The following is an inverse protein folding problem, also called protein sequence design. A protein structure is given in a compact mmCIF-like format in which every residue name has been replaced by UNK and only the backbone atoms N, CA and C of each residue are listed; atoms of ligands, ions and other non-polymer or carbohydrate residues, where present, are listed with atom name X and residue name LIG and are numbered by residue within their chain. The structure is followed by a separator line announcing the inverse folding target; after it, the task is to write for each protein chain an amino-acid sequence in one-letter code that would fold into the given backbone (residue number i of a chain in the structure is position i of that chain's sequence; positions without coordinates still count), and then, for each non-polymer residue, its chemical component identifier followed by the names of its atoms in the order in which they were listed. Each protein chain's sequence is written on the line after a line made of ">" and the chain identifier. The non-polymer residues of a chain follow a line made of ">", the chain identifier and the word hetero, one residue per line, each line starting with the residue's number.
data_IF_807703625495
#
_entry.id   IF_807703625495
#
_cell.length_a   1.000
_cell.length_b   1.000
_cell.length_c   1.000
_cell.angle_alpha   90.00
_cell.angle_beta   90.00
_cell.angle_gamma   90.00
#
_symmetry.space_group_name_H-M   'P 1'
#
loop_
_entity.id
_entity.type
_entity.pdbx_description
1 polymer ?
#
# COMPACT_ATOMS: atom_id res chain seq x y z
N UNK A 1 -22.29 -65.03 -23.76
CA UNK A 1 -21.63 -63.75 -24.06
C UNK A 1 -22.94 -62.88 -22.65
N UNK A 2 -21.70 -62.52 -21.80
CA UNK A 2 -21.90 -61.10 -20.81
C UNK A 2 -20.62 -60.79 -20.22
N UNK A 3 -20.64 -59.77 -21.07
CA UNK A 3 -19.02 -58.56 -20.55
C UNK A 3 -19.60 -57.97 -19.47
N UNK A 4 -19.20 -57.78 -18.57
CA UNK A 4 -19.13 -57.20 -17.18
C UNK A 4 -18.14 -55.93 -17.35
N UNK A 5 -18.45 -54.81 -17.69
CA UNK A 5 -17.06 -53.68 -17.36
C UNK A 5 -16.97 -53.37 -16.23
N UNK A 6 -15.84 -53.42 -16.06
CA UNK A 6 -16.11 -52.28 -14.44
C UNK A 6 -15.12 -50.61 -14.68
N UNK A 7 -16.42 -50.15 -14.04
CA UNK A 7 -16.02 -48.66 -13.88
C UNK A 7 -15.08 -48.25 -12.92
N UNK A 8 -14.31 -47.53 -13.06
CA UNK A 8 -12.81 -47.30 -12.68
C UNK A 8 -13.53 -46.10 -12.27
N UNK A 9 -13.51 -45.73 -10.68
CA UNK A 9 -13.79 -44.72 -9.82
C UNK A 9 -12.48 -43.39 -10.20
N UNK A 10 -12.29 -42.60 -11.16
CA UNK A 10 -11.33 -41.55 -10.92
C UNK A 10 -11.27 -40.65 -10.47
N UNK A 11 -10.59 -40.91 -9.11
CA UNK A 11 -10.67 -39.97 -7.83
C UNK A 11 -9.34 -38.79 -8.40
N UNK A 12 -10.51 -37.51 -8.74
CA UNK A 12 -10.15 -36.15 -9.26
C UNK A 12 -9.29 -35.42 -7.37
N UNK A 13 -7.94 -35.72 -7.74
CA UNK A 13 -7.37 -34.42 -6.39
C UNK A 13 -8.24 -33.52 -6.16
N UNK A 14 -8.30 -33.03 -4.71
CA UNK A 14 -9.09 -31.41 -4.78
C UNK A 14 -8.10 -30.87 -4.31
N UNK A 15 -8.08 -29.86 -5.43
CA UNK A 15 -7.38 -28.43 -4.52
C UNK A 15 -7.76 -27.75 -3.76
N UNK A 16 -6.57 -27.79 -2.64
CA UNK A 16 -7.33 -26.72 -1.36
C UNK A 16 -7.68 -25.84 -1.75
N UNK A 17 -8.83 -25.08 -1.15
CA UNK A 17 -9.27 -23.92 -1.35
C UNK A 17 -8.65 -22.79 -0.67
N UNK A 18 -9.22 -21.61 -1.21
CA UNK A 18 -8.45 -20.10 -1.08
C UNK A 18 -8.49 -20.15 0.47
N UNK A 19 -9.67 -20.72 1.24
CA UNK A 19 -9.80 -20.80 3.06
C UNK A 19 -8.70 -21.50 3.22
N UNK A 20 -8.56 -22.76 2.64
CA UNK A 20 -7.74 -23.51 3.06
C UNK A 20 -6.13 -23.05 3.71
N UNK A 21 -6.00 -22.11 1.83
CA UNK A 21 -4.64 -21.67 2.34
C UNK A 21 -4.34 -20.59 2.93
N UNK A 22 -6.08 -19.85 3.40
CA UNK A 22 -5.64 -19.16 4.72
C UNK A 22 -5.19 -19.55 6.02
N UNK A 23 -6.12 -20.66 6.53
CA UNK A 23 -6.25 -21.41 7.53
C UNK A 23 -4.60 -22.41 7.75
N UNK A 24 -4.28 -22.56 6.63
CA UNK A 24 -3.17 -23.08 7.01
C UNK A 24 -2.21 -21.98 7.42
N UNK A 25 -1.75 -21.04 6.65
CA UNK A 25 -0.72 -20.19 7.00
C UNK A 25 -0.75 -19.37 8.47
N UNK A 26 -1.73 -19.49 8.86
CA UNK A 26 -2.32 -18.93 10.47
C UNK A 26 -1.78 -20.47 10.94
N UNK A 27 -2.44 -21.59 10.86
CA UNK A 27 -1.82 -22.65 12.00
C UNK A 27 -0.60 -22.88 11.84
N UNK A 28 0.57 -22.60 10.64
CA UNK A 28 2.15 -22.90 10.29
C UNK A 28 2.88 -21.59 11.38
N UNK A 29 1.72 -20.20 11.53
CA UNK A 29 2.46 -19.34 12.58
C UNK A 29 2.76 -19.73 14.02
N UNK A 30 1.73 -20.23 14.53
CA UNK A 30 1.21 -20.70 15.72
C UNK A 30 2.09 -22.04 16.26
N UNK A 31 2.42 -22.97 15.14
CA UNK A 31 3.13 -24.23 15.38
C UNK A 31 4.29 -23.77 15.32
N UNK A 32 4.52 -23.01 16.35
CA UNK A 32 6.36 -22.71 17.00
C UNK A 32 7.39 -23.99 16.46
N UNK A 33 6.87 -24.86 17.19
CA UNK A 33 7.84 -26.39 17.26
C UNK A 33 8.01 -27.05 16.17
N UNK A 34 6.93 -26.65 15.03
CA UNK A 34 7.00 -27.39 13.40
C UNK A 34 6.38 -28.74 13.45
N UNK A 35 5.64 -28.96 14.52
CA UNK A 35 5.43 -30.39 14.55
C UNK A 35 4.13 -30.81 14.14
N UNK A 36 3.68 -30.11 13.51
CA UNK A 36 2.47 -30.24 12.27
C UNK A 36 1.08 -30.10 13.19
N UNK A 37 0.83 -29.76 14.46
CA UNK A 37 -0.10 -29.81 15.46
C UNK A 37 -0.12 -27.95 16.32
N UNK A 38 -1.07 -28.19 17.02
CA UNK A 38 -1.35 -26.89 17.85
C UNK A 38 -1.28 -27.48 19.57
N UNK A 39 0.16 -27.32 20.72
CA UNK A 39 -0.44 -27.38 21.82
C UNK A 39 -1.17 -26.26 22.30
N UNK A 40 -1.59 -26.79 24.14
CA UNK A 40 -2.12 -25.91 24.59
C UNK A 40 -1.60 -24.73 24.91
N UNK A 41 -0.45 -24.81 25.10
CA UNK A 41 0.32 -23.43 25.23
C UNK A 41 0.12 -22.85 23.50
N UNK A 42 0.63 -23.16 22.79
CA UNK A 42 0.07 -22.38 21.28
C UNK A 42 -1.44 -21.78 21.28
N UNK A 43 -2.18 -22.62 21.58
CA UNK A 43 -3.92 -22.34 21.76
C UNK A 43 -3.66 -20.91 22.72
N UNK A 44 -3.33 -20.94 23.78
CA UNK A 44 -3.22 -19.98 24.84
C UNK A 44 -2.33 -18.64 23.86
N UNK A 45 -1.38 -19.39 23.67
CA UNK A 45 -0.45 -17.83 22.95
C UNK A 45 -0.89 -16.84 21.56
N UNK A 46 -1.86 -17.91 20.86
CA UNK A 46 -2.59 -17.65 19.71
C UNK A 46 -3.73 -16.82 20.46
N UNK A 47 -4.57 -16.92 21.71
CA UNK A 47 -5.49 -16.14 22.45
C UNK A 47 -4.88 -15.10 23.44
N UNK A 48 -3.95 -15.23 23.77
CA UNK A 48 -3.43 -13.95 24.97
C UNK A 48 -2.10 -12.97 23.73
N UNK A 49 -3.09 -12.04 24.06
CA UNK A 49 -1.73 -11.07 23.36
C UNK A 49 -1.49 -10.32 24.06
N UNK A 50 -0.27 -9.47 24.42
CA UNK A 50 0.38 -8.36 25.26
C UNK A 50 -0.02 -7.26 24.96
N UNK A 51 -1.30 -7.14 24.81
CA UNK A 51 -1.48 -5.72 24.41
C UNK A 51 -2.95 -5.27 24.96
N UNK A 52 -3.67 -6.05 25.64
CA UNK A 52 -5.13 -6.05 26.64
C UNK A 52 -4.94 -6.63 27.65
N UNK A 53 -5.37 -5.70 29.17
CA UNK A 53 -5.08 -5.97 30.63
C UNK A 53 -6.22 -7.16 31.03
N UNK A 54 -6.78 -8.13 30.04
CA UNK A 54 -7.45 -8.91 31.09
C UNK A 54 -7.27 -10.13 29.97
N UNK A 55 -6.50 -11.37 30.21
CA UNK A 55 -6.18 -12.68 29.64
C UNK A 55 -7.33 -13.31 29.89
N UNK A 56 -7.90 -14.26 28.82
CA UNK A 56 -8.89 -15.04 29.14
C UNK A 56 -8.71 -16.15 29.92
N UNK A 57 -9.55 -16.16 31.13
CA UNK A 57 -9.39 -17.46 32.08
C UNK A 57 -8.96 -18.42 31.59
N UNK A 58 -7.74 -19.42 32.07
CA UNK A 58 -6.95 -21.10 31.42
C UNK A 58 -8.42 -21.67 31.19
N UNK A 59 -9.23 -21.98 32.04
CA UNK A 59 -10.67 -22.25 31.97
C UNK A 59 -11.49 -22.31 30.55
N UNK A 60 -11.56 -21.15 30.13
CA UNK A 60 -11.62 -20.86 28.78
C UNK A 60 -11.00 -21.65 27.71
N UNK A 61 -10.00 -21.62 27.81
CA UNK A 61 -8.69 -21.47 27.20
C UNK A 61 -8.99 -23.79 26.70
N UNK A 62 -8.72 -24.13 27.92
CA UNK A 62 -8.97 -25.23 28.25
C UNK A 62 -10.69 -26.05 27.30
N UNK A 63 -11.36 -25.30 27.29
CA UNK A 63 -12.96 -25.42 26.91
C UNK A 63 -12.82 -25.43 26.10
N UNK A 64 -12.00 -24.39 25.21
CA UNK A 64 -11.57 -24.36 23.41
C UNK A 64 -10.98 -25.43 23.16
N UNK A 65 -9.84 -25.90 23.94
CA UNK A 65 -9.38 -27.26 23.26
C UNK A 65 -9.82 -28.12 23.58
N UNK A 66 -11.01 -28.40 24.64
CA UNK A 66 -11.96 -29.63 24.74
C UNK A 66 -13.09 -29.81 23.46
N UNK A 67 -13.10 -28.83 23.07
CA UNK A 67 -14.26 -28.38 21.87
C UNK A 67 -13.71 -28.83 20.51
N UNK A 68 -12.52 -28.57 20.41
CA UNK A 68 -11.54 -28.51 18.87
C UNK A 68 -10.77 -29.94 18.96
N UNK A 69 -10.54 -30.17 19.81
CA UNK A 69 -9.85 -31.45 19.92
C UNK A 69 -10.57 -32.43 20.08
N UNK A 70 -11.07 -32.98 19.11
CA UNK A 70 -11.77 -34.68 18.13
C UNK A 70 -11.40 -36.14 19.12
N UNK A 71 -10.24 -36.13 18.72
CA UNK A 71 -9.04 -37.13 19.38
C UNK A 71 -9.25 -37.44 20.54
N UNK A 72 -8.81 -36.44 21.43
CA UNK A 72 -8.60 -36.30 22.73
C UNK A 72 -6.52 -36.44 22.73
N UNK A 73 -5.94 -36.28 21.61
CA UNK A 73 -4.81 -36.13 21.85
C UNK A 73 -4.36 -35.27 22.37
N UNK A 74 -5.03 -33.98 23.00
CA UNK A 74 -3.79 -32.92 23.70
C UNK A 74 -3.60 -32.04 23.01
N UNK A 75 -3.74 -31.81 21.17
CA UNK A 75 -3.32 -31.00 20.16
C UNK A 75 -4.55 -31.09 19.48
N UNK A 76 -4.23 -29.76 18.78
CA UNK A 76 -5.37 -29.47 17.29
C UNK A 76 -4.39 -29.74 16.37
N UNK A 77 -4.94 -30.42 15.41
CA UNK A 77 -4.14 -30.97 13.86
C UNK A 77 -4.98 -30.33 13.46
N UNK A 78 -4.33 -29.92 11.91
CA UNK A 78 -4.91 -28.82 10.98
C UNK A 78 -5.99 -29.07 10.43
N UNK A 79 -7.43 -30.14 10.42
CA UNK A 79 -8.39 -30.54 9.85
C UNK A 79 -9.14 -29.81 11.74
N UNK A 80 -9.06 -30.04 13.05
CA UNK A 80 -9.62 -30.37 14.35
C UNK A 80 -9.39 -28.03 14.21
N UNK A 81 -8.17 -27.66 13.84
CA UNK A 81 -8.14 -26.32 14.12
C UNK A 81 -9.11 -25.42 12.91
N UNK A 82 -9.00 -25.92 11.82
CA UNK A 82 -9.70 -25.18 10.87
C UNK A 82 -11.45 -25.68 11.13
N UNK A 83 -11.89 -26.82 11.77
CA UNK A 83 -13.44 -27.14 11.58
C UNK A 83 -13.36 -26.38 13.22
N UNK A 84 -12.91 -26.11 14.22
CA UNK A 84 -12.81 -25.31 15.24
C UNK A 84 -13.49 -23.43 14.92
N UNK A 85 -12.29 -23.71 13.90
CA UNK A 85 -12.74 -21.58 13.55
C UNK A 85 -13.91 -21.49 12.63
N UNK A 86 -14.53 -22.59 12.09
CA UNK A 86 -16.37 -23.06 11.53
C UNK A 86 -17.04 -23.11 12.74
N UNK A 87 -16.56 -23.60 13.61
CA UNK A 87 -17.19 -23.75 14.68
C UNK A 87 -18.47 -22.77 15.15
N UNK A 88 -19.82 -22.79 14.99
CA UNK A 88 -20.60 -21.52 15.02
C UNK A 88 -20.98 -21.22 16.51
N UNK A 89 -20.72 -21.66 17.76
CA UNK A 89 -20.50 -21.38 18.67
C UNK A 89 -19.09 -20.82 19.32
N UNK A 90 -18.30 -21.33 18.52
CA UNK A 90 -16.76 -21.07 18.54
C UNK A 90 -16.30 -19.25 17.31
N UNK A 91 -17.21 -19.51 16.77
CA UNK A 91 -17.03 -18.09 15.74
C UNK A 91 -16.90 -16.97 16.27
N UNK A 92 -18.10 -16.47 17.26
CA UNK A 92 -17.97 -15.48 18.20
C UNK A 92 -16.68 -15.32 19.21
N UNK A 93 -16.18 -16.50 19.28
CA UNK A 93 -14.82 -16.15 20.08
C UNK A 93 -13.95 -15.78 19.28
N UNK A 94 -13.65 -16.15 18.17
CA UNK A 94 -12.44 -16.29 16.61
C UNK A 94 -12.62 -15.30 15.87
N UNK A 95 -14.28 -14.85 15.64
CA UNK A 95 -14.51 -13.59 14.98
C UNK A 95 -14.06 -12.49 15.84
N UNK A 96 -14.01 -12.73 17.02
CA UNK A 96 -13.29 -11.42 18.26
C UNK A 96 -11.61 -11.35 17.44
N UNK A 97 -11.21 -12.23 17.10
CA UNK A 97 -9.63 -12.34 16.52
C UNK A 97 -9.78 -11.45 15.22
N UNK A 98 -10.30 -11.83 14.47
CA UNK A 98 -10.55 -11.89 12.73
C UNK A 98 -10.93 -9.90 12.76
N UNK A 99 -11.70 -9.81 13.82
CA UNK A 99 -11.91 -8.02 14.08
C UNK A 99 -11.21 -7.56 14.65
N UNK A 100 -9.95 -8.23 15.60
CA UNK A 100 -8.64 -7.87 16.02
C UNK A 100 -7.98 -7.36 15.27
N UNK A 101 -7.61 -7.94 14.58
CA UNK A 101 -6.60 -8.07 13.45
C UNK A 101 -6.82 -6.60 12.21
N UNK A 102 -8.61 -6.78 11.98
CA UNK A 102 -9.01 -5.45 11.02
C UNK A 102 -9.12 -4.16 12.23
N UNK A 103 -9.47 -4.47 13.26
CA UNK A 103 -9.45 -3.32 13.94
C UNK A 103 -7.98 -2.48 14.31
N UNK A 104 -7.25 -3.02 14.23
CA UNK A 104 -5.54 -2.29 14.76
C UNK A 104 -5.06 -2.02 13.30
N UNK A 105 -5.68 -1.90 11.60
CA UNK A 105 -5.42 -1.79 10.70
C UNK A 105 -6.61 -0.97 10.22
N UNK A 106 -7.73 -0.85 11.02
CA UNK A 106 -8.74 0.09 10.68
C UNK A 106 -9.75 0.12 11.97
N UNK A 107 -9.80 1.62 12.02
CA UNK A 107 -10.14 2.36 13.30
C UNK A 107 -11.36 1.40 13.98
N UNK A 108 -11.31 1.92 15.87
CA UNK A 108 -12.89 1.08 16.06
C UNK A 108 -13.79 2.08 16.30
N UNK A 109 -15.30 1.55 15.94
CA UNK A 109 -16.04 2.33 15.88
C UNK A 109 -17.77 1.80 17.14
N UNK A 110 -17.80 3.02 18.02
CA UNK A 110 -19.14 2.81 18.43
C UNK A 110 -20.42 2.35 17.82
N UNK A 111 -21.58 1.43 18.29
CA UNK A 111 -22.48 1.40 17.72
C UNK A 111 -23.59 2.16 16.78
N UNK A 112 -23.73 3.31 17.49
CA UNK A 112 -24.64 4.73 16.96
C UNK A 112 -23.93 5.36 16.62
N UNK A 113 -23.84 5.78 14.68
CA UNK A 113 -24.65 7.03 14.52
C UNK A 113 -25.44 6.57 12.99
N UNK A 114 -26.22 6.70 12.83
CA UNK A 114 -26.83 6.91 11.79
C UNK A 114 -26.82 7.40 10.67
N UNK A 115 -25.77 7.62 9.89
CA UNK A 115 -25.46 8.31 8.72
C UNK A 115 -25.50 6.98 7.48
N UNK A 116 -26.12 7.40 6.58
CA UNK A 116 -26.17 6.42 5.06
C UNK A 116 -25.69 5.40 5.23
N UNK A 117 -26.68 4.28 5.32
CA UNK A 117 -25.85 2.72 5.42
C UNK A 117 -25.69 2.19 3.36
N UNK A 118 -24.59 2.80 3.34
CA UNK A 118 -24.38 2.63 1.85
C UNK A 118 -22.45 1.93 1.90
N UNK A 119 -21.86 1.91 3.47
CA UNK A 119 -20.89 1.40 3.77
C UNK A 119 -20.33 0.18 3.80
N UNK A 120 -21.83 -0.55 4.11
CA UNK A 120 -21.83 -2.00 5.04
C UNK A 120 -21.05 -3.01 3.89
N UNK A 121 -20.69 -3.07 2.62
CA UNK A 121 -20.73 -3.87 1.81
C UNK A 121 -19.42 -4.03 0.56
N UNK A 122 -18.46 -2.75 1.23
CA UNK A 122 -16.97 -3.29 0.23
C UNK A 122 -16.51 -2.56 0.84
N UNK A 123 -15.92 -4.18 1.62
CA UNK A 123 -14.39 -4.60 1.79
C UNK A 123 -13.80 -5.49 0.58
N UNK A 124 -14.51 -5.17 -0.55
CA UNK A 124 -14.46 -5.68 -1.49
C UNK A 124 -12.84 -5.78 -2.35
N UNK A 125 -12.12 -7.04 -2.73
CA UNK A 125 -11.36 -7.29 -3.44
C UNK A 125 -11.29 -6.77 -5.16
N UNK A 126 -12.39 -5.85 -4.99
CA UNK A 126 -13.08 -5.74 -6.43
C UNK A 126 -13.53 -4.69 -6.15
N UNK A 127 -12.77 -3.43 -6.50
CA UNK A 127 -11.81 -3.61 -8.21
C UNK A 127 -10.70 -3.85 -7.29
N UNK A 128 -9.81 -4.93 -7.85
CA UNK A 128 -8.59 -5.32 -7.11
C UNK A 128 -7.71 -4.16 -7.47
N UNK A 129 -6.69 -4.51 -6.34
CA UNK A 129 -6.02 -3.34 -6.36
C UNK A 129 -4.30 -3.79 -7.02
N UNK A 130 -5.11 -3.18 -8.43
CA UNK A 130 -4.48 -3.62 -9.52
C UNK A 130 -3.58 -2.73 -10.24
N UNK A 131 -3.47 -0.77 -9.60
CA UNK A 131 -2.95 -0.15 -10.42
C UNK A 131 -1.60 -0.19 -10.02
N UNK A 132 -1.44 0.27 -8.89
CA UNK A 132 -0.05 0.08 -8.93
C UNK A 132 1.01 -1.05 -9.11
N UNK A 133 0.40 -2.63 -9.42
CA UNK A 133 1.18 -3.94 -9.85
C UNK A 133 1.02 -3.39 -11.33
N UNK A 134 0.40 -2.79 -11.95
CA UNK A 134 -0.04 -2.48 -13.59
C UNK A 134 1.42 -1.45 -14.02
N UNK A 135 1.19 -0.05 -12.88
CA UNK A 135 2.38 0.93 -13.08
C UNK A 135 3.60 0.01 -12.99
N UNK A 136 3.77 -0.71 -12.16
CA UNK A 136 5.48 -1.51 -11.70
C UNK A 136 5.78 -2.19 -12.96
N UNK A 137 4.83 -3.45 -13.66
CA UNK A 137 4.82 -3.68 -14.64
C UNK A 137 5.41 -3.63 -16.01
N UNK A 138 4.86 -2.09 -16.18
CA UNK A 138 5.08 -1.04 -17.24
C UNK A 138 6.43 -0.89 -17.08
N UNK A 139 6.82 -0.15 -15.53
CA UNK A 139 8.42 0.16 -15.42
C UNK A 139 9.40 -0.65 -15.66
N UNK A 140 8.57 -2.28 -15.01
CA UNK A 140 9.88 -2.96 -15.38
C UNK A 140 10.19 -3.30 -17.18
N UNK A 141 8.62 -3.41 -18.09
CA UNK A 141 8.78 -3.82 -19.26
C UNK A 141 9.59 -2.46 -19.75
N UNK A 142 9.44 -1.91 -19.38
CA UNK A 142 10.21 -0.79 -20.33
C UNK A 142 11.83 -0.21 -19.73
N UNK A 143 12.02 -0.40 -18.50
CA UNK A 143 13.50 -0.75 -18.06
C UNK A 143 14.14 -1.69 -18.76
N UNK A 144 13.64 -3.26 -18.77
CA UNK A 144 14.49 -4.32 -19.65
C UNK A 144 14.51 -3.97 -20.95
N UNK A 145 13.37 -3.43 -21.44
CA UNK A 145 13.89 -2.65 -22.85
C UNK A 145 15.01 -1.51 -22.93
N UNK A 146 15.05 -0.87 -22.75
CA UNK A 146 16.22 -0.09 -22.32
C UNK A 146 17.55 -0.89 -22.39
N UNK A 147 17.59 -1.82 -21.01
CA UNK A 147 18.67 -2.38 -20.78
C UNK A 147 19.05 -3.95 -21.78
N UNK A 148 17.72 -4.23 -22.25
CA UNK A 148 18.60 -5.34 -23.84
C UNK A 148 19.04 -4.20 -24.93
N UNK A 149 18.99 -2.98 -24.69
CA UNK A 149 19.73 -2.13 -25.83
C UNK A 149 21.38 -1.38 -24.64
N UNK A 150 21.82 -2.18 -24.08
CA UNK A 150 22.73 -2.41 -23.19
C UNK A 150 22.55 -0.44 -22.25
N UNK A 151 22.01 0.03 -22.56
CA UNK A 151 21.52 1.27 -22.09
C UNK A 151 20.77 0.61 -20.41
N UNK A 152 21.59 1.01 -19.40
CA UNK A 152 20.60 1.72 -17.94
C UNK A 152 20.90 2.89 -17.39
N UNK A 153 21.40 3.48 -18.26
CA UNK A 153 21.33 4.93 -17.44
C UNK A 153 19.83 5.48 -18.65
N UNK A 154 19.48 6.88 -18.52
CA UNK A 154 18.50 7.83 -18.79
C UNK A 154 18.83 8.16 -20.51
N UNK A 155 20.06 7.25 -21.24
CA UNK A 155 20.34 7.56 -22.22
C UNK A 155 19.34 6.68 -23.45
N UNK A 156 18.81 5.52 -23.47
CA UNK A 156 17.85 4.15 -23.70
C UNK A 156 16.96 4.89 -24.68
N UNK A 157 16.90 4.12 -25.36
CA UNK A 157 15.63 4.81 -26.24
C UNK A 157 13.80 5.11 -26.00
N UNK A 158 14.21 3.91 -25.27
CA UNK A 158 12.32 4.70 -24.53
C UNK A 158 12.88 5.59 -23.06
N UNK A 159 14.09 5.27 -22.44
CA UNK A 159 14.20 6.72 -21.84
C UNK A 159 14.15 7.82 -22.53
N UNK A 160 14.44 8.06 -23.65
CA UNK A 160 14.39 9.32 -24.51
C UNK A 160 13.43 9.93 -24.42
N UNK A 161 12.08 9.25 -25.24
CA UNK A 161 10.95 9.29 -25.38
C UNK A 161 10.04 9.73 -24.07
N UNK A 162 9.93 9.42 -22.78
CA UNK A 162 9.66 9.47 -21.68
C UNK A 162 9.89 10.31 -20.69
N UNK A 163 11.26 10.56 -20.91
CA UNK A 163 12.26 11.43 -19.84
C UNK A 163 11.68 12.79 -19.17
N UNK A 164 11.06 14.02 -18.63
CA UNK A 164 11.13 14.85 -18.79
C UNK A 164 12.64 15.49 -19.41
N UNK A 165 12.24 15.89 -20.02
CA UNK A 165 13.64 17.22 -20.60
C UNK A 165 12.98 18.18 -21.06
N UNK A 166 13.81 19.30 -20.24
CA UNK A 166 13.31 20.43 -19.47
C UNK A 166 13.61 21.48 -21.11
N UNK A 167 14.05 21.13 -22.03
CA UNK A 167 14.64 21.54 -23.52
C UNK A 167 12.87 21.39 -24.41
N UNK A 168 12.04 20.22 -23.98
CA UNK A 168 11.35 20.09 -24.77
C UNK A 168 9.69 20.09 -23.84
N UNK A 169 9.56 21.00 -23.31
CA UNK A 169 8.34 21.56 -22.35
C UNK A 169 6.97 21.61 -23.04
N UNK A 170 7.10 22.26 -23.93
CA UNK A 170 5.94 21.83 -24.82
C UNK A 170 5.16 20.33 -25.01
N UNK A 171 6.28 19.06 -25.26
CA UNK A 171 5.49 17.85 -25.23
C UNK A 171 5.28 18.09 -23.63
N UNK A 172 3.70 18.30 -23.24
CA UNK A 172 3.18 18.51 -21.71
C UNK A 172 3.19 16.29 -21.42
N UNK A 173 2.70 15.72 -21.88
CA UNK A 173 3.22 14.58 -21.83
C UNK A 173 4.13 13.92 -20.40
N UNK A 174 5.61 14.44 -21.22
CA UNK A 174 6.79 14.23 -20.39
C UNK A 174 6.72 15.15 -18.80
N UNK A 175 5.48 15.57 -18.44
CA UNK A 175 5.39 16.33 -17.35
C UNK A 175 4.74 14.67 -16.51
N UNK A 176 4.28 13.51 -16.79
CA UNK A 176 3.73 12.54 -16.12
C UNK A 176 4.51 11.00 -16.71
N UNK A 177 5.28 11.20 -18.20
CA UNK A 177 6.08 9.77 -18.42
C UNK A 177 7.11 9.75 -17.82
N UNK A 178 7.57 10.70 -17.01
CA UNK A 178 8.71 10.57 -16.35
C UNK A 178 9.08 9.51 -15.77
N UNK A 179 8.17 9.38 -14.74
CA UNK A 179 7.35 8.09 -13.78
C UNK A 179 7.67 6.71 -13.88
N UNK A 180 7.57 6.24 -15.82
CA UNK A 180 7.70 4.83 -16.51
C UNK A 180 9.31 4.24 -16.52
N UNK A 181 10.16 5.31 -16.19
CA UNK A 181 11.62 5.58 -17.41
C UNK A 181 12.73 5.62 -15.65
N UNK A 182 13.74 4.67 -15.52
CA UNK A 182 14.20 4.76 -14.58
C UNK A 182 15.43 4.62 -14.81
N UNK A 183 16.97 5.81 -13.49
CA UNK A 183 18.16 5.02 -14.23
C UNK A 183 18.68 4.53 -12.68
N UNK A 184 19.29 3.33 -13.36
CA UNK A 184 19.80 1.97 -12.91
C UNK A 184 18.69 1.19 -11.99
N UNK A 185 19.67 0.12 -11.96
CA UNK A 185 18.43 -1.25 -11.64
C UNK A 185 18.17 -0.67 -9.74
N UNK A 186 19.15 -0.13 -8.99
CA UNK A 186 18.69 0.15 -7.79
C UNK A 186 17.72 1.24 -7.44
N UNK A 187 17.80 2.47 -8.24
CA UNK A 187 16.80 3.00 -8.35
C UNK A 187 15.15 2.91 -8.98
N UNK A 188 15.20 1.91 -9.63
CA UNK A 188 13.73 0.70 -10.44
C UNK A 188 13.23 0.17 -8.72
N UNK A 189 14.30 -0.75 -8.70
CA UNK A 189 13.74 -1.83 -7.40
C UNK A 189 13.45 -0.86 -6.02
N UNK A 190 13.95 0.19 -5.82
CA UNK A 190 13.53 0.95 -4.33
C UNK A 190 12.30 1.62 -4.90
N UNK A 191 11.96 2.04 -5.67
CA UNK A 191 10.87 2.69 -6.53
C UNK A 191 10.01 1.83 -6.40
N UNK A 192 9.39 0.43 -6.67
CA UNK A 192 8.90 -0.90 -7.13
C UNK A 192 8.34 -1.47 -5.32
N UNK A 193 9.45 -1.11 -4.72
CA UNK A 193 9.26 -1.64 -3.33
C UNK A 193 8.15 -0.97 -2.46
N UNK A 194 8.71 0.35 -3.00
CA UNK A 194 8.13 1.01 -1.36
C UNK A 194 6.41 1.54 -2.53
N UNK A 195 6.42 1.86 -3.51
CA UNK A 195 4.95 1.91 -4.38
C UNK A 195 4.31 0.65 -3.99
N UNK A 196 4.75 -0.18 -4.07
CA UNK A 196 3.90 -1.85 -3.95
C UNK A 196 3.45 -1.89 -2.39
N UNK A 197 4.67 -1.68 -1.53
CA UNK A 197 4.09 -2.00 -0.15
C UNK A 197 3.25 -0.68 0.44
N UNK A 198 3.52 0.39 -0.43
CA UNK A 198 2.29 1.59 0.15
C UNK A 198 1.30 1.69 -0.46
N UNK A 199 1.37 1.74 -2.16
CA UNK A 199 0.14 1.86 -2.52
C UNK A 199 -0.78 0.83 -2.70
N UNK A 200 -0.62 -0.97 -2.97
CA UNK A 200 -1.63 -1.74 -3.09
C UNK A 200 -2.31 -1.85 -1.77
N UNK A 201 -2.08 -1.80 0.00
CA UNK A 201 -2.68 -1.73 0.92
C UNK A 201 -3.89 -0.08 0.88
N UNK A 202 -3.09 0.84 0.29
CA UNK A 202 -4.22 1.94 0.13
C UNK A 202 -5.09 2.10 -0.94
N UNK A 203 -4.75 0.76 -2.14
CA UNK A 203 -5.85 0.53 -3.30
C UNK A 203 -6.83 -0.36 -2.33
N UNK A 204 -6.51 -1.18 -1.51
CA UNK A 204 -7.43 -1.85 -1.20
C UNK A 204 -8.61 -1.53 0.15
N UNK A 205 -7.67 -0.18 0.29
CA UNK A 205 -8.78 0.70 1.37
C UNK A 205 -9.62 1.54 0.58
N UNK A 206 -9.06 2.08 -0.38
CA UNK A 206 -9.23 3.58 -0.78
C UNK A 206 -9.92 3.10 -2.26
N UNK A 207 -9.84 2.55 -2.92
CA UNK A 207 -10.42 1.80 -4.31
C UNK A 207 -9.20 2.49 -5.22
N UNK A 208 -8.76 1.49 -6.41
CA UNK A 208 -7.80 1.85 -7.19
C UNK A 208 -7.43 3.05 -7.61
N UNK A 209 -8.79 3.98 -8.19
CA UNK A 209 -8.85 5.28 -8.78
C UNK A 209 -8.42 6.22 -8.08
N UNK A 210 -8.67 6.04 -6.20
CA UNK A 210 -8.44 7.38 -5.90
C UNK A 210 -6.68 7.49 -5.32
N UNK A 211 -6.54 6.08 -5.39
CA UNK A 211 -4.81 6.20 -4.66
C UNK A 211 -3.99 6.56 -6.61
N UNK A 212 -4.67 6.28 -7.58
CA UNK A 212 -4.34 6.73 -8.78
C UNK A 212 -4.35 8.33 -8.98
N UNK A 213 -5.30 9.14 -8.84
CA UNK A 213 -5.22 10.32 -8.50
C UNK A 213 -4.21 11.07 -7.74
N UNK A 214 -4.08 10.69 -6.67
CA UNK A 214 -3.19 10.80 -5.47
C UNK A 214 -1.46 10.58 -5.84
N UNK A 215 -1.52 9.72 -7.05
CA UNK A 215 0.00 8.92 -7.13
C UNK A 215 0.19 10.13 -8.25
N UNK A 216 -0.43 9.96 -9.66
CA UNK A 216 -0.28 11.21 -10.48
C UNK A 216 -0.14 12.37 -10.46
N UNK A 217 -0.93 12.41 -9.31
CA UNK A 217 -0.52 14.64 -9.04
C UNK A 217 0.36 14.46 -8.19
N UNK A 218 1.14 13.67 -7.40
CA UNK A 218 2.77 13.59 -6.87
C UNK A 218 3.63 13.62 -7.89
N UNK A 219 3.61 13.18 -9.31
CA UNK A 219 4.33 13.05 -10.30
C UNK A 219 4.23 14.20 -11.13
N UNK A 220 2.83 14.70 -11.55
CA UNK A 220 2.40 15.98 -11.76
C UNK A 220 3.20 17.22 -11.33
N UNK A 221 2.99 17.49 -10.18
CA UNK A 221 3.89 17.83 -8.90
C UNK A 221 4.80 17.90 -9.18
N UNK A 222 5.66 17.08 -8.78
CA UNK A 222 7.11 16.66 -8.76
C UNK A 222 7.67 17.34 -10.19
N UNK A 223 7.26 17.08 -11.61
CA UNK A 223 8.01 17.49 -12.48
C UNK A 223 7.32 19.08 -12.46
N UNK A 224 6.34 19.52 -12.30
CA UNK A 224 6.53 21.10 -12.22
C UNK A 224 7.11 21.66 -11.16
N UNK A 225 7.29 21.49 -10.12
CA UNK A 225 8.16 22.13 -9.05
C UNK A 225 9.17 22.24 -9.75
N UNK A 226 9.97 20.87 -9.83
CA UNK A 226 11.38 20.47 -10.52
C UNK A 226 11.40 21.69 -11.74
N UNK A 227 11.09 22.21 -12.49
CA UNK A 227 10.73 22.62 -13.82
C UNK A 227 10.86 23.66 -13.50
N UNK A 228 10.47 24.42 -12.28
CA UNK A 228 10.56 25.68 -11.89
C UNK A 228 11.62 26.06 -10.63
N UNK A 229 12.46 25.17 -9.75
CA UNK A 229 13.12 25.09 -9.38
C UNK A 229 15.07 24.88 -9.74
N UNK A 230 14.70 24.26 -10.98
CA UNK A 230 15.71 23.54 -11.33
C UNK A 230 15.76 22.94 -12.83
N UNK A 231 15.75 24.33 -13.53
CA UNK A 231 14.64 24.42 -14.78
C UNK A 231 16.22 23.61 -15.97
N UNK A 232 16.97 22.88 -15.80
CA UNK A 232 18.38 22.47 -17.02
C UNK A 232 18.13 21.34 -16.78
N UNK A 233 17.25 20.30 -15.07
CA UNK A 233 17.30 19.15 -14.58
C UNK A 233 16.56 18.20 -15.66
N UNK A 234 17.08 16.85 -15.59
CA UNK A 234 16.00 16.11 -16.38
C UNK A 234 15.99 15.31 -15.23
N UNK A 235 14.33 14.94 -15.49
CA UNK A 235 13.77 13.99 -14.50
C UNK A 235 13.23 12.18 -14.60
N UNK A 236 13.71 11.50 -14.31
CA UNK A 236 13.68 10.38 -14.42
C UNK A 236 13.35 9.58 -13.09
N UNK A 237 12.21 8.75 -13.42
CA UNK A 237 11.67 7.81 -12.00
C UNK A 237 10.55 7.88 -11.51
N UNK A 238 9.67 7.25 -10.66
CA UNK A 238 8.22 7.34 -10.12
C UNK A 238 8.02 7.83 -9.09
N UNK A 239 9.03 8.69 -8.75
CA UNK A 239 9.31 8.72 -6.80
C UNK A 239 8.51 9.60 -6.56
N UNK A 240 8.36 10.85 -7.69
CA UNK A 240 7.24 11.90 -7.09
C UNK A 240 5.58 11.06 -7.18
N UNK A 241 5.42 10.36 -7.60
CA UNK A 241 4.26 9.11 -7.18
C UNK A 241 4.61 8.74 -5.95
N UNK A 242 5.62 8.19 -5.84
CA UNK A 242 6.20 7.12 -4.53
C UNK A 242 5.72 7.67 -3.46
N UNK A 243 6.65 9.48 -3.25
CA UNK A 243 6.45 10.47 -1.99
C UNK A 243 5.39 10.97 -1.81
N UNK A 244 4.36 11.25 -3.08
CA UNK A 244 2.67 10.95 -2.71
C UNK A 244 1.70 9.96 -1.51
N UNK A 245 2.35 8.71 -1.88
CA UNK A 245 1.83 7.21 -1.45
C UNK A 245 2.29 7.70 0.00
N UNK A 246 3.53 8.23 0.09
CA UNK A 246 3.63 7.85 1.80
C UNK A 246 3.09 9.51 2.40
N UNK A 247 2.95 10.01 2.17
CA UNK A 247 2.22 12.00 2.17
C UNK A 247 0.43 11.34 2.39
N UNK A 248 0.08 10.55 1.84
CA UNK A 248 -1.37 9.75 1.57
C UNK A 248 -1.44 9.03 2.71
N UNK A 249 -0.43 7.98 3.28
CA UNK A 249 -1.01 7.70 4.48
C UNK A 249 -0.73 8.54 5.28
N UNK A 250 -0.21 9.77 5.32
CA UNK A 250 0.02 10.86 6.80
C UNK A 250 -1.70 11.67 6.55
N UNK A 251 -1.91 11.90 5.24
CA UNK A 251 -3.05 12.23 5.23
C UNK A 251 -4.43 11.39 5.76
N UNK A 252 -4.36 10.19 5.53
CA UNK A 252 -5.18 8.87 6.30
C UNK A 252 -5.17 9.29 8.25
N UNK A 253 -3.81 9.07 8.47
CA UNK A 253 -3.94 9.62 9.71
C UNK A 253 -4.23 10.68 10.29
N UNK A 254 -4.16 11.66 9.54
CA UNK A 254 -4.58 13.23 10.27
C UNK A 254 -5.96 13.53 10.02
N UNK A 255 -6.96 11.81 9.21
CA UNK A 255 -8.37 12.37 9.15
C UNK A 255 -8.99 11.23 9.82
N UNK A 256 -8.09 10.68 10.56
CA UNK A 256 -8.88 9.05 10.67
C UNK A 256 -7.69 9.28 12.36
N UNK A 257 -7.09 10.24 13.09
CA UNK A 257 -6.31 10.02 13.84
C UNK A 257 -7.04 9.65 15.22
N UNK A 258 -8.07 9.83 15.79
CA UNK A 258 -8.87 9.22 16.90
C UNK A 258 -8.98 8.17 16.85
N UNK A 259 -9.06 7.48 15.42
CA UNK A 259 -9.57 6.08 15.50
C UNK A 259 -8.69 5.24 15.11
N UNK A 260 -7.30 5.76 14.75
CA UNK A 260 -5.99 4.44 14.61
C UNK A 260 -5.40 4.26 16.04
N UNK A 261 -5.19 2.89 16.68
CA UNK A 261 -4.39 2.57 17.60
C UNK A 261 -3.03 2.92 17.33
N UNK A 262 -2.29 2.46 16.55
CA UNK A 262 -0.83 2.79 15.88
C UNK A 262 -0.46 3.92 15.02
N UNK A 263 -1.01 5.22 15.04
CA UNK A 263 -0.72 6.43 14.13
C UNK A 263 0.28 7.14 14.77
N UNK A 264 0.64 7.07 16.22
CA UNK A 264 2.29 7.22 16.17
C UNK A 264 3.62 6.78 15.65
N UNK A 265 3.63 5.67 15.83
CA UNK A 265 4.61 4.43 15.25
C UNK A 265 4.23 4.15 13.40
N UNK A 266 3.33 4.34 12.82
CA UNK A 266 3.20 4.40 11.73
C UNK A 266 3.57 5.82 10.89
N UNK A 267 3.69 6.95 11.86
CA UNK A 267 3.64 8.26 11.27
C UNK A 267 5.48 8.42 11.32
N UNK A 268 5.95 7.78 12.73
CA UNK A 268 7.74 7.65 13.00
C UNK A 268 8.22 6.73 11.81
N UNK A 269 7.87 5.65 11.16
CA UNK A 269 8.39 5.07 10.58
C UNK A 269 8.29 6.07 8.78
N UNK A 270 7.09 6.19 8.50
CA UNK A 270 7.47 7.23 7.32
C UNK A 270 7.86 8.42 7.55
N UNK A 271 8.33 9.03 8.49
CA UNK A 271 9.09 10.05 8.96
C UNK A 271 10.32 9.47 8.36
N UNK A 272 10.91 8.58 9.34
CA UNK A 272 12.53 8.17 9.51
C UNK A 272 12.78 7.96 7.71
N UNK A 273 11.94 7.13 6.94
CA UNK A 273 11.85 6.63 5.44
C UNK A 273 12.52 7.94 4.77
N UNK A 274 11.08 8.70 4.78
CA UNK A 274 11.45 10.30 3.88
C UNK A 274 12.10 11.10 4.37
N UNK A 275 13.05 10.94 5.52
CA UNK A 275 14.16 12.23 6.04
C UNK A 275 15.02 10.74 5.78
N UNK A 276 15.43 9.66 5.71
CA UNK A 276 16.56 8.85 5.74
C UNK A 276 17.16 8.99 3.77
N UNK A 277 15.86 8.89 2.79
CA UNK A 277 15.54 9.05 1.41
C UNK A 277 16.07 10.90 0.35
N UNK A 278 15.90 11.30 1.71
CA UNK A 278 15.82 13.06 1.73
C UNK A 278 17.43 13.34 1.70
N UNK A 279 17.25 13.03 3.20
CA UNK A 279 19.12 13.16 3.44
C UNK A 279 20.25 12.81 2.33
N UNK A 280 19.89 11.12 2.08
CA UNK A 280 21.00 11.26 1.01
C UNK A 280 20.58 11.51 -0.48
N UNK A 281 19.41 11.92 -1.29
CA UNK A 281 19.40 12.94 -2.55
C UNK A 281 20.16 13.99 -2.20
N UNK A 282 19.72 14.68 -0.88
CA UNK A 282 20.44 15.78 -0.97
C UNK A 282 21.99 16.29 -0.48
N UNK A 283 22.56 14.69 0.42
CA UNK A 283 24.24 14.42 0.76
C UNK A 283 25.09 14.41 -0.78
N UNK A 284 23.88 13.67 -1.54
CA UNK A 284 24.87 12.79 -2.92
C UNK A 284 24.72 14.48 -3.74
N UNK A 285 23.69 15.58 -4.18
CA UNK A 285 24.13 16.19 -4.61
C UNK A 285 25.06 17.47 -4.08
N UNK A 286 24.87 18.02 -2.80
CA UNK A 286 26.03 18.87 -2.49
C UNK A 286 27.08 18.54 -1.92
N UNK A 287 27.21 17.26 -1.98
CA UNK A 287 28.65 16.62 -1.05
C UNK A 287 29.20 15.48 -2.00
N UNK A 288 28.78 14.86 -2.77
CA UNK A 288 29.26 13.71 -3.55
C UNK A 288 29.19 14.46 -5.21
N UNK A 289 28.79 15.50 -5.61
CA UNK A 289 28.38 16.18 -6.82
C UNK A 289 27.95 15.03 -7.77
N UNK A 290 27.82 13.61 -7.69
CA UNK A 290 26.94 12.61 -8.42
C UNK A 290 25.96 13.41 -9.28
N UNK A 291 26.41 13.33 -10.68
CA UNK A 291 25.52 13.96 -11.22
C UNK A 291 23.95 12.50 -11.88
N UNK A 292 23.72 11.90 -10.93
CA UNK A 292 22.61 11.71 -10.31
C UNK A 292 21.05 12.24 -10.71
N UNK A 293 21.13 13.61 -10.99
CA UNK A 293 19.80 14.74 -10.93
C UNK A 293 18.57 13.93 -10.37
N UNK A 294 18.52 12.84 -9.40
CA UNK A 294 17.11 12.67 -8.79
C UNK A 294 16.84 13.70 -7.73
N UNK A 295 15.06 14.38 -8.46
CA UNK A 295 14.70 15.98 -7.92
C UNK A 295 14.60 15.65 -6.23
N UNK A 296 15.22 15.90 -5.46
CA UNK A 296 15.01 16.14 -4.03
C UNK A 296 13.32 17.01 -3.99
N UNK A 297 13.01 17.96 -5.14
CA UNK A 297 12.11 18.89 -5.38
C UNK A 297 11.19 18.01 -5.88
N UNK A 298 11.23 17.14 -6.54
CA UNK A 298 10.17 16.07 -7.09
C UNK A 298 9.73 15.33 -6.21
N UNK A 299 10.40 15.11 -4.94
CA UNK A 299 10.10 14.18 -4.03
C UNK A 299 9.32 14.97 -3.18
N UNK A 300 9.58 16.33 -2.69
CA UNK A 300 8.83 17.17 -1.76
C UNK A 300 7.42 17.75 -2.23
N UNK A 301 7.56 18.28 -3.69
CA UNK A 301 6.40 18.69 -4.75
C UNK A 301 5.50 17.26 -4.37
N UNK A 302 5.90 15.91 -4.66
CA UNK A 302 5.33 14.81 -4.57
C UNK A 302 4.50 14.37 -3.34
N UNK A 303 5.15 14.98 -2.80
CA UNK A 303 4.81 14.70 -1.27
C UNK A 303 3.42 15.64 -0.20
N UNK A 304 4.05 16.83 -0.93
CA UNK A 304 2.64 18.01 -0.67
C UNK A 304 1.91 17.79 -1.39
N UNK A 305 1.57 17.19 -3.17
CA UNK A 305 0.57 16.78 -3.38
C UNK A 305 -0.46 15.64 -2.79
N UNK A 306 0.54 14.52 -2.90
CA UNK A 306 -0.38 13.43 -2.20
C UNK A 306 -0.62 13.81 -0.69
N UNK A 307 -0.24 15.23 -0.17
CA UNK A 307 -0.68 15.06 1.02
C UNK A 307 -2.30 15.62 0.78
N UNK A 308 -2.40 17.05 -0.08
CA UNK A 308 -3.02 17.40 -0.05
C UNK A 308 -4.52 16.73 -1.18
N UNK A 309 -4.18 16.22 -2.19
CA UNK A 309 -5.12 15.38 -2.67
C UNK A 309 -5.15 14.23 -2.25
N UNK A 310 -4.72 13.46 -1.06
CA UNK A 310 -4.94 12.69 -0.02
C UNK A 310 -6.47 13.28 0.69
N UNK A 311 -6.14 13.93 1.54
CA UNK A 311 -7.11 15.27 2.26
C UNK A 311 -8.35 15.00 1.18
N UNK A 312 -8.09 15.35 0.27
CA UNK A 312 -9.41 15.77 -0.27
C UNK A 312 -10.12 14.28 -0.93
N UNK A 313 -9.31 13.30 -1.63
CA UNK A 313 -9.54 12.29 -2.22
C UNK A 313 -9.90 11.11 -1.51
N UNK A 314 -9.08 10.96 -0.25
CA UNK A 314 -9.14 9.56 0.37
C UNK A 314 -10.40 9.76 1.12
N UNK A 315 -10.72 8.41 1.81
CA UNK A 315 -12.22 8.20 2.51
C UNK A 315 -11.95 8.62 4.18
N UNK A 316 -12.72 9.51 4.22
CA UNK A 316 -12.77 10.22 5.32
C UNK A 316 -13.95 9.53 6.62
N UNK A 317 -13.65 8.34 7.63
CA UNK A 317 -14.75 7.85 8.01
C UNK A 317 -15.63 8.71 8.85
N UNK A 318 -15.39 9.95 9.80
CA UNK A 318 -15.93 11.02 10.04
C UNK A 318 -15.95 11.74 10.26
N UNK A 319 -17.36 12.80 9.20
CA UNK A 319 -17.43 13.99 9.13
C UNK A 319 -17.54 15.16 9.82
N UNK A 320 -16.13 15.44 10.74
CA UNK A 320 -16.06 16.73 11.57
C UNK A 320 -16.05 18.30 10.59
N UNK A 321 -17.10 18.95 11.28
CA UNK A 321 -17.69 20.47 10.72
C UNK A 321 -15.71 21.04 9.87
N UNK A 322 -14.81 20.65 11.12
CA UNK A 322 -13.39 21.42 10.30
C UNK A 322 -12.89 20.42 9.47
N UNK A 323 -13.00 19.37 8.94
CA UNK A 323 -12.46 18.60 8.15
C UNK A 323 -12.88 19.22 6.64
N UNK A 324 -14.28 19.19 6.59
CA UNK A 324 -14.60 20.00 5.30
C UNK A 324 -14.29 21.52 4.74
N UNK A 325 -13.47 22.39 6.12
CA UNK A 325 -11.83 23.34 6.05
C UNK A 325 -11.05 23.37 5.63
N UNK A 326 -11.01 22.06 6.29
CA UNK A 326 -9.64 21.60 5.77
C UNK A 326 -9.41 20.74 4.06
N UNK A 327 -10.65 20.40 3.96
CA UNK A 327 -10.67 19.82 2.32
C UNK A 327 -11.02 20.71 1.50
N UNK A 328 -11.92 22.36 1.89
CA UNK A 328 -11.72 23.39 1.01
C UNK A 328 -10.24 23.61 0.59
N UNK A 329 -9.40 23.85 1.94
CA UNK A 329 -8.38 24.77 1.95
C UNK A 329 -7.16 23.80 1.13
N UNK A 330 -7.45 22.45 1.03
CA UNK A 330 -6.23 21.65 0.47
C UNK A 330 -6.42 21.61 -1.21
N UNK A 331 -8.04 21.66 -1.41
CA UNK A 331 -8.36 22.00 -2.92
C UNK A 331 -7.84 23.00 -3.22
N UNK A 332 -8.42 23.97 -2.59
CA UNK A 332 -7.64 25.75 -3.47
C UNK A 332 -6.16 25.80 -3.13
N UNK A 333 -5.37 25.23 -2.80
CA UNK A 333 -3.79 25.27 -2.25
C UNK A 333 -3.65 23.93 -3.85
N UNK A 334 -4.15 22.89 -4.04
CA UNK A 334 -3.67 22.42 -5.08
C UNK A 334 -3.68 22.53 -5.79
N UNK A 335 -5.11 23.11 -6.01
CA UNK A 335 -5.24 23.61 -7.81
C UNK A 335 -4.73 24.89 -7.76
N UNK A 336 -4.56 25.89 -6.76
CA UNK A 336 -3.56 27.55 -7.02
C UNK A 336 -1.70 26.53 -7.11
N UNK A 337 -1.45 25.94 -6.74
CA UNK A 337 0.15 25.29 -7.15
C UNK A 337 0.13 25.20 -8.08
N UNK A 338 -0.42 24.12 -9.06
CA UNK A 338 -0.84 23.37 -10.47
C UNK A 338 -0.78 24.31 -10.89
N UNK A 339 -1.52 25.64 -10.97
CA UNK A 339 -2.10 26.55 -11.83
C UNK A 339 -1.17 27.43 -12.38
N UNK A 340 -0.53 27.76 -11.15
CA UNK A 340 0.89 28.36 -11.24
C UNK A 340 1.96 27.93 -11.70
N UNK A 341 2.24 26.72 -11.07
CA UNK A 341 2.94 25.79 -12.14
C UNK A 341 3.01 25.76 -13.82
N UNK A 342 1.69 25.88 -14.05
CA UNK A 342 1.27 25.63 -15.59
C UNK A 342 1.61 26.58 -15.75
N UNK A 343 0.88 28.10 -15.78
CA UNK A 343 1.28 29.28 -16.12
C UNK A 343 2.54 29.89 -15.87
N UNK A 344 3.69 29.23 -15.15
CA UNK A 344 4.80 30.19 -15.17
C UNK A 344 5.32 28.91 -16.17
N UNK A 345 4.99 27.63 -16.31
CA UNK A 345 5.74 26.82 -17.41
C UNK A 345 4.96 27.55 -19.12
N UNK A 346 4.44 28.29 -18.89
CA UNK A 346 3.99 28.95 -20.21
C UNK A 346 4.08 30.72 -20.85
N UNK A 347 4.08 31.43 -19.99
CA UNK A 347 4.47 32.10 -20.18
C UNK A 347 5.78 33.10 -19.46
N UNK A 348 6.50 32.09 -18.54
CA UNK A 348 7.82 32.68 -17.89
C UNK A 348 9.00 32.25 -19.09
N UNK A 349 9.04 32.72 -20.41
CA UNK A 349 10.31 32.26 -21.11
C UNK A 349 11.33 32.22 -20.50
N UNK A 350 11.70 33.64 -20.55
CA UNK A 350 12.62 34.36 -19.47
C UNK A 350 13.48 33.11 -18.85
N UNK A 351 12.59 32.17 -18.16
CA UNK A 351 13.49 31.31 -16.92
C UNK A 351 13.75 30.44 -17.38
N UNK A 352 13.28 29.78 -18.58
CA UNK A 352 13.90 28.35 -18.64
C UNK A 352 14.86 28.75 -20.05
N UNK A 353 15.16 29.90 -20.33
CA UNK A 353 16.54 29.90 -21.61
C UNK A 353 17.73 29.61 -21.12
#
# INVERSE_FOLDING_TARGET
>A
MSSQQRETVVSVPLTPTRSDLYWRRIFNKYDRDNDGRISYLELKNIIESREYDHDLPDNVVEKIMELGDRDNSGYLDFAEFVEMMHNPDLKAVFGHFVARYVHSIIPNRDPVDTTDGIYEEEYSCWPPAICMILISLIEIVLFCYDASQGKTDATGPVAQIFIYNPHKRQEAWRFLTYMLVHVGVVHLVVNLLVQLFLGVPLEMVHRWWRVALVYVAGVAAGSLATSLTDPKVYLAGASGGVYALIAAHIATIIMNWAEMEFAIVQLLVFLLLTIVDIGTAVYDRYWRHLQQNIGYVAHLAGAVAGLLVGIGVLRNLEKRKWEKRLWWAAVVIYFSLMLAGVLANIFWYSHFQ
#
